data_IF_506919312863
#
_entry.id   IF_506919312863
#
_cell.length_a   1.000
_cell.length_b   1.000
_cell.length_c   1.000
_cell.angle_alpha   90.00
_cell.angle_beta   90.00
_cell.angle_gamma   90.00
#
_symmetry.space_group_name_H-M   'P 1'
#
loop_
_entity.id
_entity.type
_entity.pdbx_description
1 polymer ?
#
# COMPACT_ATOMS: atom_id res chain seq x y z
N UNK A 1 7.56 -7.60 18.97
CA UNK A 1 8.27 -8.44 18.11
C UNK A 1 8.39 -9.91 18.84
N UNK A 2 8.27 -9.91 20.65
CA UNK A 2 8.76 -10.82 21.44
C UNK A 2 7.72 -12.36 21.35
N UNK A 3 6.46 -11.61 21.36
CA UNK A 3 5.13 -12.47 21.30
C UNK A 3 5.00 -13.33 20.30
N UNK A 4 5.20 -12.22 19.05
CA UNK A 4 5.30 -13.50 17.56
C UNK A 4 6.13 -14.51 17.95
N UNK A 5 7.11 -14.34 17.80
CA UNK A 5 8.37 -15.42 18.30
C UNK A 5 7.49 -16.70 18.90
N UNK A 6 7.25 -16.23 20.06
CA UNK A 6 6.61 -16.69 21.28
C UNK A 6 5.32 -17.70 20.89
N UNK A 7 4.81 -16.97 19.93
CA UNK A 7 3.41 -17.65 19.64
C UNK A 7 3.68 -18.63 18.14
N UNK A 8 4.48 -18.18 17.35
CA UNK A 8 4.77 -18.96 16.05
C UNK A 8 5.95 -19.79 16.10
N UNK A 9 6.98 -19.80 16.94
CA UNK A 9 7.89 -20.86 17.15
C UNK A 9 8.52 -20.71 16.30
N UNK A 10 8.53 -22.28 15.70
CA UNK A 10 9.08 -22.91 14.00
C UNK A 10 8.79 -22.07 13.36
N UNK A 11 7.37 -21.90 12.88
CA UNK A 11 7.32 -21.28 11.60
C UNK A 11 7.40 -19.90 11.08
N UNK A 12 7.93 -19.09 12.58
CA UNK A 12 8.39 -17.81 12.43
C UNK A 12 9.89 -17.51 12.36
N UNK A 13 10.81 -17.82 11.34
CA UNK A 13 12.20 -17.94 11.52
C UNK A 13 12.79 -16.52 11.12
N UNK A 14 13.08 -15.93 12.45
CA UNK A 14 13.74 -14.63 12.59
C UNK A 14 14.81 -14.13 11.10
N UNK A 15 15.50 -15.66 10.74
CA UNK A 15 16.32 -15.26 9.57
C UNK A 15 16.00 -15.07 8.71
N UNK A 16 14.99 -15.54 8.45
CA UNK A 16 14.28 -15.28 6.84
C UNK A 16 13.75 -13.34 6.62
N UNK A 17 14.03 -12.82 7.65
CA UNK A 17 13.39 -11.34 7.45
C UNK A 17 14.88 -10.97 6.69
N UNK A 18 14.60 -9.67 5.72
CA UNK A 18 15.12 -9.32 4.67
C UNK A 18 14.84 -7.42 5.50
N UNK A 19 15.22 -7.31 6.50
CA UNK A 19 15.63 -5.80 7.34
C UNK A 19 15.66 -4.73 6.23
N UNK A 20 16.17 -4.71 5.03
CA UNK A 20 16.67 -3.63 4.56
C UNK A 20 14.96 -3.24 3.75
N UNK A 21 14.88 -4.07 2.75
CA UNK A 21 13.39 -4.22 1.96
C UNK A 21 12.24 -3.78 2.66
N UNK A 22 12.69 -4.57 3.65
CA UNK A 22 11.02 -4.53 5.17
C UNK A 22 11.02 -3.10 5.21
N UNK A 23 12.15 -1.85 6.31
CA UNK A 23 12.13 -0.62 6.22
C UNK A 23 12.13 0.19 5.11
N UNK A 24 12.70 -0.61 4.04
CA UNK A 24 11.77 0.52 2.80
C UNK A 24 10.75 0.38 2.11
N UNK A 25 10.05 -0.98 2.33
CA UNK A 25 8.66 -0.68 2.37
C UNK A 25 8.08 0.22 2.80
N UNK A 26 8.04 0.05 4.42
CA UNK A 26 7.71 0.62 5.07
C UNK A 26 7.52 2.33 5.18
N UNK A 27 9.12 2.67 4.73
CA UNK A 27 9.09 4.33 4.60
C UNK A 27 8.21 4.54 3.65
N UNK A 28 8.78 3.78 2.10
CA UNK A 28 7.61 4.31 1.08
C UNK A 28 6.08 3.98 0.91
N UNK A 29 5.54 2.76 1.51
CA UNK A 29 4.55 3.09 2.16
C UNK A 29 3.66 4.10 2.68
N UNK A 30 4.39 4.51 3.85
CA UNK A 30 3.79 5.71 4.48
C UNK A 30 3.55 7.07 3.37
N UNK A 31 4.78 7.09 2.81
CA UNK A 31 4.99 8.15 2.10
C UNK A 31 4.19 7.99 0.84
N UNK A 32 3.73 7.10 0.38
CA UNK A 32 2.23 6.74 -0.31
C UNK A 32 1.29 7.47 0.01
N UNK A 33 0.77 7.01 1.34
CA UNK A 33 -0.36 7.18 2.55
C UNK A 33 -0.29 8.48 2.54
N UNK A 34 0.78 9.04 2.97
CA UNK A 34 1.07 10.80 2.94
C UNK A 34 0.16 11.39 1.68
N UNK A 35 1.13 11.32 0.70
CA UNK A 35 0.68 11.78 -0.85
C UNK A 35 -0.88 10.78 -1.01
N UNK A 36 -1.46 9.99 -0.94
CA UNK A 36 -2.66 9.91 -0.82
C UNK A 36 -3.51 10.50 -0.15
N UNK A 37 -3.32 11.24 0.99
CA UNK A 37 -4.43 12.11 2.08
C UNK A 37 -4.23 13.50 1.24
N UNK A 38 -2.87 13.81 0.69
CA UNK A 38 -3.01 15.26 0.16
C UNK A 38 -3.52 15.13 -1.05
N UNK A 39 -3.65 14.32 -2.34
CA UNK A 39 -4.45 14.12 -3.42
C UNK A 39 -5.56 14.14 -3.49
N UNK A 40 -6.10 13.29 -2.39
CA UNK A 40 -7.74 13.19 -1.59
C UNK A 40 -8.12 14.49 -1.23
N UNK A 41 -7.39 15.39 -0.40
CA UNK A 41 -7.55 16.38 0.01
C UNK A 41 -7.59 17.62 -0.95
N UNK A 42 -6.91 17.48 -2.15
CA UNK A 42 -6.40 18.01 -3.15
C UNK A 42 -8.34 18.33 -4.09
N UNK A 43 -8.63 17.19 -3.93
CA UNK A 43 -9.53 16.42 -4.77
C UNK A 43 -11.53 17.08 -4.00
N UNK A 44 -11.08 16.83 -2.55
CA UNK A 44 -12.40 17.13 -1.56
C UNK A 44 -12.31 18.28 -0.79
N UNK A 45 -12.74 19.46 -1.97
CA UNK A 45 -12.82 21.15 -1.16
C UNK A 45 -13.27 21.08 -0.18
N UNK A 46 -14.05 20.29 0.63
CA UNK A 46 -14.66 20.58 2.35
C UNK A 46 -14.26 19.12 2.90
N UNK A 47 -13.71 19.99 3.90
CA UNK A 47 -13.11 19.22 5.25
C UNK A 47 -14.76 17.95 5.14
N UNK A 48 -16.34 18.15 5.58
CA UNK A 48 -17.02 17.01 5.86
C UNK A 48 -17.47 16.41 5.03
N UNK A 49 -16.99 16.25 3.49
CA UNK A 49 -16.50 15.45 2.88
C UNK A 49 -15.95 14.18 2.74
N UNK A 50 -14.64 14.34 3.65
CA UNK A 50 -13.74 13.79 3.60
C UNK A 50 -13.97 12.43 4.39
N UNK A 51 -14.80 12.32 5.36
CA UNK A 51 -15.49 11.15 6.20
C UNK A 51 -16.44 9.64 4.59
N UNK A 52 -16.55 11.00 4.11
CA UNK A 52 -17.30 10.16 3.33
C UNK A 52 -16.06 9.61 1.73
N UNK A 53 -15.46 9.99 1.48
CA UNK A 53 -13.85 9.40 0.81
C UNK A 53 -13.16 8.21 1.41
N UNK A 54 -13.18 8.36 2.91
CA UNK A 54 -12.57 7.23 4.21
C UNK A 54 -13.68 5.96 3.60
N UNK A 55 -14.96 6.26 3.67
CA UNK A 55 -15.70 5.08 3.58
C UNK A 55 -15.54 4.51 2.53
N UNK A 56 -15.81 5.52 1.27
CA UNK A 56 -15.69 4.60 -0.50
C UNK A 56 -15.05 4.66 -0.92
N UNK A 57 -13.42 5.16 -0.74
CA UNK A 57 -12.27 5.24 -1.17
C UNK A 57 -11.39 4.23 -0.51
N UNK A 58 -11.07 5.06 0.37
CA UNK A 58 -9.79 4.70 1.54
C UNK A 58 -9.78 2.81 2.09
N UNK A 59 -11.18 2.30 2.68
CA UNK A 59 -11.61 1.60 3.08
C UNK A 59 -11.64 0.32 1.89
N UNK A 60 -12.17 0.53 0.85
CA UNK A 60 -12.43 -0.85 -0.33
C UNK A 60 -10.81 -0.38 -0.65
N UNK A 61 -10.06 -0.30 -0.84
CA UNK A 61 -8.59 0.38 -1.25
C UNK A 61 -7.87 -0.19 -0.50
N UNK A 62 -7.83 -0.15 1.04
CA UNK A 62 -7.21 -1.44 1.94
C UNK A 62 -8.06 -2.69 1.59
N UNK A 63 -9.01 -3.26 1.55
CA UNK A 63 -10.02 -4.23 1.89
C UNK A 63 -9.64 -5.09 0.44
N UNK A 64 -9.41 -4.79 -0.87
CA UNK A 64 -8.77 -5.59 -1.83
C UNK A 64 -7.38 -4.77 -2.02
N UNK A 65 -6.61 -4.61 -1.27
CA UNK A 65 -5.37 -4.42 -1.01
C UNK A 65 -4.27 -4.97 -0.81
N UNK A 66 -5.27 -6.55 -0.70
CA UNK A 66 -3.94 -7.84 -0.42
C UNK A 66 -3.69 -7.55 1.44
N UNK A 67 -4.89 -6.79 2.07
CA UNK A 67 -5.01 -6.88 2.80
C UNK A 67 -5.29 -8.23 3.88
N UNK A 68 -6.66 -9.01 3.40
CA UNK A 68 -6.88 -10.26 4.11
C UNK A 68 -6.25 -11.33 3.02
N UNK A 69 -5.59 -11.56 2.08
CA UNK A 69 -5.18 -12.41 1.71
C UNK A 69 -4.15 -11.98 1.11
N UNK A 70 -3.47 -13.08 0.57
CA UNK A 70 -2.03 -12.72 -0.19
C UNK A 70 -2.48 -12.83 -1.93
N UNK A 71 -1.96 -12.04 -2.66
CA UNK A 71 -1.83 -11.87 -4.36
C UNK A 71 -1.98 -13.64 -4.57
N UNK A 72 -0.69 -14.36 -4.16
CA UNK A 72 -0.79 -15.48 -4.75
C UNK A 72 -1.77 -16.71 -4.00
N UNK A 73 -2.50 -16.35 -2.79
CA UNK A 73 -3.42 -17.01 -2.13
C UNK A 73 -4.57 -16.81 -2.74
N UNK A 74 -4.84 -15.37 -3.68
CA UNK A 74 -5.95 -14.84 -4.30
C UNK A 74 -5.52 -15.43 -5.53
N UNK A 75 -4.98 -15.47 -6.22
CA UNK A 75 -4.36 -16.09 -7.71
C UNK A 75 -4.65 -17.56 -7.94
N UNK A 76 -4.59 -18.51 -6.97
CA UNK A 76 -4.96 -19.54 -6.63
C UNK A 76 -6.25 -20.31 -6.65
N UNK A 77 -7.13 -19.06 -6.31
CA UNK A 77 -8.62 -19.08 -5.76
C UNK A 77 -9.66 -18.95 -7.14
N UNK A 78 -9.29 -17.44 -7.48
CA UNK A 78 -9.65 -16.40 -8.64
C UNK A 78 -8.68 -15.50 -9.44
N UNK A 79 -7.95 -15.82 -10.41
CA UNK A 79 -6.84 -15.20 -10.89
C UNK A 79 -7.33 -13.93 -11.59
N UNK A 80 -8.67 -13.86 -12.06
CA UNK A 80 -9.37 -12.39 -12.68
C UNK A 80 -9.00 -11.64 -11.66
N UNK A 81 -9.05 -11.46 -10.15
CA UNK A 81 -9.47 -10.48 -9.37
C UNK A 81 -7.78 -10.51 -8.60
N UNK A 82 -7.08 -11.17 -8.99
CA UNK A 82 -5.96 -11.23 -8.11
C UNK A 82 -5.16 -10.42 -9.33
N UNK A 83 -5.41 -9.78 -10.90
CA UNK A 83 -5.30 -9.13 -11.23
C UNK A 83 -5.61 -7.68 -10.90
N UNK A 84 -6.69 -7.48 -10.94
CA UNK A 84 -7.44 -6.53 -10.31
C UNK A 84 -6.55 -5.89 -9.00
N UNK A 85 -6.52 -6.57 -8.25
CA UNK A 85 -5.49 -6.16 -7.09
C UNK A 85 -4.28 -5.51 -7.22
N UNK A 86 -3.66 -6.22 -8.33
CA UNK A 86 -2.22 -5.34 -9.21
C UNK A 86 -3.01 -3.55 -9.52
N UNK A 87 -3.69 -3.46 -9.24
CA UNK A 87 -3.67 -2.09 -9.88
C UNK A 87 -3.70 -0.99 -9.30
N UNK A 88 -4.03 -1.88 -7.50
CA UNK A 88 -4.51 -1.56 -6.28
C UNK A 88 -2.69 -1.37 -5.47
N UNK A 89 -2.34 0.49 -5.36
CA UNK A 89 -1.31 0.17 -5.03
C UNK A 89 -0.78 -0.41 -3.53
N UNK A 90 -1.62 -0.41 -2.42
CA UNK A 90 -2.23 -1.02 -1.31
C UNK A 90 -1.85 -2.25 -1.47
N UNK A 91 -1.80 -3.19 -2.20
CA UNK A 91 -1.68 -4.43 -2.60
C UNK A 91 0.29 -4.34 -2.45
N UNK A 92 0.82 -3.99 -3.07
CA UNK A 92 2.39 -3.72 -3.38
C UNK A 92 2.96 -3.65 -1.55
N UNK A 93 2.12 -2.19 -0.51
CA UNK A 93 2.15 -2.17 0.40
C UNK A 93 2.34 -3.39 1.24
N UNK A 94 1.31 -4.45 1.54
CA UNK A 94 0.77 -5.36 2.20
C UNK A 94 2.25 -6.56 1.31
N UNK A 95 1.78 -7.14 0.03
CA UNK A 95 2.96 -7.81 -0.47
C UNK A 95 4.18 -7.77 -0.45
N UNK A 96 4.50 -6.35 -0.33
CA UNK A 96 6.79 -6.02 0.11
C UNK A 96 6.76 -6.51 1.33
N UNK A 97 5.58 -5.83 2.10
CA UNK A 97 6.07 -6.52 3.86
C UNK A 97 6.18 -7.54 3.69
N UNK A 98 4.81 -8.42 3.41
CA UNK A 98 5.31 -10.23 3.87
C UNK A 98 6.51 -10.53 3.09
N UNK A 99 6.85 -10.06 1.60
CA UNK A 99 8.19 -11.28 1.23
C UNK A 99 9.05 -10.43 2.10
N UNK A 100 9.15 -9.19 2.18
CA UNK A 100 10.44 -9.00 3.46
C UNK A 100 10.64 -9.47 4.84
N UNK A 101 9.16 -9.67 5.52
CA UNK A 101 9.29 -10.03 6.74
C UNK A 101 9.02 -11.93 7.11
N UNK A 102 8.27 -12.12 5.86
CA UNK A 102 8.51 -13.59 5.85
C UNK A 102 9.16 -14.55 4.69
N UNK A 103 9.53 -13.88 3.54
CA UNK A 103 9.77 -14.52 2.49
C UNK A 103 8.75 -15.52 1.64
N UNK A 104 8.81 -16.20 0.80
CA UNK A 104 8.30 -17.48 0.15
C UNK A 104 7.58 -16.47 -1.34
N UNK A 105 6.43 -17.15 -1.55
CA UNK A 105 5.82 -17.05 -2.86
C UNK A 105 4.88 -15.43 -2.67
N UNK A 106 5.50 -14.30 -2.87
CA UNK A 106 5.16 -12.88 -2.65
C UNK A 106 5.64 -12.26 -3.75
N UNK A 107 4.73 -11.30 -3.78
CA UNK A 107 5.70 -9.92 -4.80
C UNK A 107 6.97 -9.63 -3.84
N UNK A 108 8.26 -9.51 -5.35
CA UNK A 108 9.62 -9.58 -5.06
C UNK A 108 9.12 -7.66 -4.04
N UNK A 109 10.12 -7.55 -2.83
CA UNK A 109 9.80 -6.99 -2.03
C UNK A 109 10.26 -5.18 -2.63
N UNK A 110 11.18 -5.80 -3.57
CA UNK A 110 12.14 -4.30 -4.31
C UNK A 110 11.30 -3.86 -5.83
N UNK A 111 10.32 -4.74 -6.21
CA UNK A 111 9.53 -4.48 -6.64
C UNK A 111 8.42 -3.57 -6.34
N UNK A 112 7.80 -3.95 -5.37
CA UNK A 112 6.77 -3.49 -4.68
C UNK A 112 7.43 -2.25 -4.17
N UNK A 113 8.80 -1.69 -3.48
CA UNK A 113 9.30 -0.59 -3.31
C UNK A 113 8.89 0.22 -4.56
N UNK A 114 9.53 0.02 -5.56
CA UNK A 114 9.45 0.88 -7.47
C UNK A 114 8.49 0.92 -7.68
N UNK A 115 7.48 0.13 -7.42
CA UNK A 115 5.49 0.76 -7.94
C UNK A 115 5.41 1.72 -6.91
N UNK A 116 5.46 1.45 -5.53
CA UNK A 116 5.12 2.36 -4.32
C UNK A 116 5.56 4.11 -4.67
N UNK A 117 6.64 3.75 -5.19
CA UNK A 117 7.09 5.12 -5.77
C UNK A 117 6.58 5.81 -6.75
N UNK A 118 7.11 4.83 -7.87
CA UNK A 118 5.84 5.14 -9.07
C UNK A 118 4.81 6.03 -8.59
N UNK A 119 3.67 5.28 -7.99
CA UNK A 119 2.55 5.39 -7.67
C UNK A 119 2.39 6.96 -6.57
N UNK A 120 3.11 6.70 -5.97
CA UNK A 120 3.42 8.07 -4.72
C UNK A 120 3.98 9.46 -5.71
N UNK A 121 4.68 9.32 -6.44
CA UNK A 121 5.14 10.40 -7.12
C UNK A 121 4.07 10.60 -8.40
N UNK A 122 2.96 9.98 -9.44
CA UNK A 122 2.08 10.19 -9.99
C UNK A 122 1.33 11.05 -9.14
N UNK A 123 0.61 10.67 -7.58
CA UNK A 123 -0.17 11.14 -6.69
C UNK A 123 0.22 12.80 -6.46
N UNK A 124 1.55 12.59 -6.10
CA UNK A 124 2.07 14.08 -5.54
C UNK A 124 1.98 14.93 -6.52
N UNK A 125 2.91 14.48 -7.74
CA UNK A 125 2.65 15.62 -9.08
C UNK A 125 0.99 15.91 -9.14
N UNK A 126 0.06 14.98 -9.59
CA UNK A 126 -1.32 15.32 -9.58
C UNK A 126 -2.06 16.58 -8.36
N UNK A 127 -1.16 15.86 -7.28
CA UNK A 127 -1.88 17.15 -6.02
C UNK A 127 -1.50 17.85 -5.91
N UNK A 128 0.07 18.78 -6.29
CA UNK A 128 0.67 19.94 -6.47
C UNK A 128 -0.15 20.61 -8.42
N UNK A 129 -0.37 19.96 -8.91
CA UNK A 129 -0.92 20.71 -10.08
C UNK A 129 -2.63 21.08 -9.61
N UNK A 130 -3.68 20.53 -8.98
CA UNK A 130 -4.59 20.42 -8.92
C UNK A 130 -4.40 21.52 -7.27
N UNK A 131 -3.95 21.63 -6.51
CA UNK A 131 -3.79 22.59 -5.32
C UNK A 131 -3.26 24.18 -6.60
N UNK A 132 -2.15 23.79 -7.16
CA UNK A 132 -1.84 25.32 -8.04
C UNK A 132 -3.43 26.08 -8.57
N UNK A 133 -4.10 25.39 -9.43
CA UNK A 133 -5.28 25.47 -10.39
C UNK A 133 -6.32 26.09 -8.97
N UNK A 134 -5.84 25.97 -7.51
CA UNK A 134 -7.23 26.36 -7.12
C UNK A 134 -6.77 27.82 -6.64
N UNK A 135 -5.63 27.60 -6.41
CA UNK A 135 -4.62 29.18 -5.95
C UNK A 135 -4.79 29.86 -7.00
N UNK A 136 -4.75 29.42 -8.52
CA UNK A 136 -5.19 30.72 -9.55
C UNK A 136 -5.85 31.27 -9.69
N UNK A 137 -6.93 30.53 -8.84
CA UNK A 137 -9.16 31.28 -8.77
C UNK A 137 -9.53 31.86 -7.38
N UNK A 138 -8.47 32.21 -6.64
CA UNK A 138 -8.27 33.17 -6.14
C UNK A 138 -7.67 35.16 -6.04
#
# INVERSE_FOLDING_TARGET
MPLGKVLLWNQFLITNISWVPLLGVIIVANLLFATLALWTASIVGSMEKIGNVWMRVIWPMWFFGGFQFSYASTKGVWPMFSYLMLINPVTYATEGVRSALVGGNFLNSWLCIGVLLLFGFVMFFDSIRRFRSKLDLV
#
